data_IF_532510758230
#
_entry.id   IF_532510758230
#
_cell.length_a   1.000
_cell.length_b   1.000
_cell.length_c   1.000
_cell.angle_alpha   90.00
_cell.angle_beta   90.00
_cell.angle_gamma   90.00
#
_symmetry.space_group_name_H-M   'P 1'
#
loop_
_entity.id
_entity.type
_entity.pdbx_description
1 polymer ?
#
# COMPACT_ATOMS: atom_id res chain seq x y z
N UNK A 1 44.02 -56.39 55.94
CA UNK A 1 42.57 -56.30 54.81
C UNK A 1 41.39 -55.55 55.72
N UNK A 2 40.95 -54.56 54.47
CA UNK A 2 40.24 -53.66 55.21
C UNK A 2 38.24 -53.46 53.98
N UNK A 3 38.06 -53.77 54.79
CA UNK A 3 36.46 -54.21 54.10
C UNK A 3 35.47 -52.65 54.13
N UNK A 4 35.32 -52.01 52.58
CA UNK A 4 35.04 -50.96 52.91
C UNK A 4 33.63 -51.27 51.90
N UNK A 5 32.26 -51.28 51.98
CA UNK A 5 31.11 -51.52 51.47
C UNK A 5 30.65 -50.02 51.12
N UNK A 6 30.78 -49.43 50.30
CA UNK A 6 30.14 -48.13 49.80
C UNK A 6 28.81 -48.34 49.58
N UNK A 7 27.81 -48.20 50.17
CA UNK A 7 26.57 -47.56 49.86
C UNK A 7 25.94 -47.10 49.06
N UNK A 8 25.62 -47.28 47.98
CA UNK A 8 25.30 -46.37 46.88
C UNK A 8 23.48 -45.56 47.51
N UNK A 9 23.78 -44.32 47.90
CA UNK A 9 22.47 -43.31 47.86
C UNK A 9 22.04 -42.93 46.69
N UNK A 10 21.11 -43.75 46.08
CA UNK A 10 19.87 -43.15 45.42
C UNK A 10 19.90 -41.58 45.22
N UNK A 11 19.83 -40.74 44.39
CA UNK A 11 20.27 -39.49 44.64
C UNK A 11 18.29 -39.05 44.14
N UNK A 12 17.43 -39.12 45.08
CA UNK A 12 15.83 -38.75 44.90
C UNK A 12 16.07 -37.23 44.18
N UNK A 13 16.02 -37.18 42.88
CA UNK A 13 16.20 -36.07 42.08
C UNK A 13 15.06 -35.15 41.71
N UNK A 14 13.92 -35.65 43.15
CA UNK A 14 12.85 -34.70 42.98
C UNK A 14 12.60 -33.77 44.15
N UNK A 15 12.62 -32.82 44.66
CA UNK A 15 12.43 -32.26 45.97
C UNK A 15 10.86 -31.26 45.34
N UNK A 16 10.15 -31.14 46.48
CA UNK A 16 8.75 -29.92 45.28
C UNK A 16 9.62 -28.81 45.36
N UNK A 17 10.02 -28.17 46.00
CA UNK A 17 10.96 -27.17 45.26
C UNK A 17 11.41 -26.92 43.92
N UNK A 18 12.27 -28.33 43.29
CA UNK A 18 12.58 -28.60 41.94
C UNK A 18 11.44 -28.30 40.80
N UNK A 19 10.75 -29.59 41.42
CA UNK A 19 9.16 -29.47 40.72
C UNK A 19 8.31 -28.46 40.50
N UNK A 20 7.79 -26.86 41.76
CA UNK A 20 7.86 -26.16 41.65
C UNK A 20 8.34 -24.96 40.35
N UNK A 21 10.01 -24.92 40.14
CA UNK A 21 10.56 -24.38 39.91
C UNK A 21 10.24 -24.78 38.32
N UNK A 22 10.37 -26.23 37.80
CA UNK A 22 10.15 -26.56 36.51
C UNK A 22 8.59 -26.37 36.16
N UNK A 23 7.73 -26.17 37.28
CA UNK A 23 6.27 -25.91 36.73
C UNK A 23 6.37 -24.22 36.57
N UNK A 24 7.20 -23.51 37.23
CA UNK A 24 6.37 -21.74 37.08
C UNK A 24 7.43 -21.36 35.53
N UNK A 25 8.58 -22.36 35.46
CA UNK A 25 9.47 -22.31 33.81
C UNK A 25 8.80 -22.54 32.84
N UNK A 26 7.77 -23.61 33.51
CA UNK A 26 7.42 -23.74 31.95
C UNK A 26 5.90 -23.07 31.44
N UNK A 27 4.84 -23.17 32.99
CA UNK A 27 4.32 -21.89 32.58
C UNK A 27 4.50 -20.61 32.13
N UNK A 28 5.78 -20.33 32.24
CA UNK A 28 6.52 -18.93 31.87
C UNK A 28 7.12 -18.89 30.23
N UNK A 29 7.40 -19.96 29.99
CA UNK A 29 7.81 -20.83 28.38
C UNK A 29 6.55 -20.47 27.37
N UNK A 30 5.07 -21.04 28.03
CA UNK A 30 3.76 -21.24 27.61
C UNK A 30 3.36 -19.78 27.49
N UNK A 31 3.38 -19.25 28.38
CA UNK A 31 2.89 -17.78 28.49
C UNK A 31 3.29 -16.88 27.45
N UNK A 32 4.90 -17.10 27.24
CA UNK A 32 5.61 -16.59 26.48
C UNK A 32 5.76 -16.91 24.90
N UNK A 33 4.96 -18.12 24.39
CA UNK A 33 5.15 -18.98 22.79
C UNK A 33 3.27 -18.36 23.24
N UNK A 34 2.71 -18.49 23.82
CA UNK A 34 1.17 -17.51 23.64
C UNK A 34 0.79 -16.36 23.26
N UNK A 35 1.48 -15.07 23.80
CA UNK A 35 2.07 -13.92 23.55
C UNK A 35 2.55 -13.68 22.52
N UNK A 36 3.80 -14.70 22.23
CA UNK A 36 4.64 -14.46 21.02
C UNK A 36 3.86 -15.35 20.17
N UNK A 37 3.30 -15.99 20.11
CA UNK A 37 2.04 -16.31 18.53
C UNK A 37 1.63 -15.48 17.52
N UNK A 38 1.96 -15.03 16.67
CA UNK A 38 1.58 -13.87 16.03
C UNK A 38 -0.02 -14.41 15.55
N UNK A 39 -0.96 -13.55 16.60
CA UNK A 39 -2.24 -13.24 15.93
C UNK A 39 -2.58 -12.73 15.04
N UNK A 40 -2.85 -14.12 13.39
CA UNK A 40 -2.86 -13.18 12.72
C UNK A 40 -4.46 -12.38 12.87
N UNK A 41 -4.36 -10.98 12.62
CA UNK A 41 -5.71 -10.54 12.19
C UNK A 41 -6.80 -11.40 11.68
N UNK A 42 -8.21 -11.75 11.67
CA UNK A 42 -9.14 -11.69 11.07
C UNK A 42 -9.51 -11.73 9.96
N UNK A 43 -8.94 -11.60 8.79
CA UNK A 43 -9.24 -11.19 7.74
C UNK A 43 -10.60 -10.51 7.40
N UNK A 44 -10.40 -9.46 6.86
CA UNK A 44 -11.82 -8.55 7.14
C UNK A 44 -12.47 -8.90 6.05
N UNK A 45 -13.85 -9.31 6.63
CA UNK A 45 -14.91 -9.92 5.64
C UNK A 45 -15.71 -8.72 5.29
N UNK A 46 -15.55 -8.25 4.11
CA UNK A 46 -15.79 -7.23 3.73
C UNK A 46 -17.28 -7.82 2.59
N UNK A 47 -18.56 -6.58 3.53
CA UNK A 47 -19.55 -7.35 3.30
C UNK A 47 -19.86 -6.72 1.63
N UNK A 48 -20.35 -7.78 0.56
CA UNK A 48 -19.57 -7.47 -0.63
C UNK A 48 -20.78 -6.01 -1.49
N UNK A 49 -22.25 -5.87 -0.93
CA UNK A 49 -22.92 -5.49 -1.21
C UNK A 49 -22.92 -3.68 -0.30
N UNK A 50 -22.00 -3.48 0.20
CA UNK A 50 -22.16 -2.45 1.17
C UNK A 50 -21.38 -1.04 0.46
N UNK A 51 -21.56 0.00 -0.02
CA UNK A 51 -20.83 1.19 -0.85
C UNK A 51 -19.62 1.36 -0.58
N UNK A 52 -18.60 1.79 -1.24
CA UNK A 52 -17.33 1.75 -0.94
C UNK A 52 -17.21 3.24 -0.52
N UNK A 53 -16.76 3.96 0.27
CA UNK A 53 -16.71 5.65 0.95
C UNK A 53 -15.05 5.59 0.69
N UNK A 54 -14.79 7.03 0.29
CA UNK A 54 -13.60 7.92 0.53
C UNK A 54 -12.93 7.33 1.81
N UNK A 55 -11.60 6.79 2.46
CA UNK A 55 -11.18 6.42 3.35
C UNK A 55 -10.92 7.73 4.35
N UNK A 56 -10.96 7.70 5.11
CA UNK A 56 -11.24 8.50 6.04
C UNK A 56 -9.67 8.56 7.15
N UNK A 57 -8.84 9.63 5.97
CA UNK A 57 -7.31 10.26 6.43
C UNK A 57 -7.17 10.41 7.96
N UNK A 58 -8.13 11.48 8.62
CA UNK A 58 -8.56 11.47 9.94
C UNK A 58 -8.12 10.42 10.77
N UNK A 59 -8.54 9.62 10.53
CA UNK A 59 -8.64 8.37 11.70
C UNK A 59 -7.53 7.54 11.65
N UNK A 60 -6.95 7.75 10.73
CA UNK A 60 -5.68 7.02 10.63
C UNK A 60 -4.33 7.18 11.52
N UNK A 61 -4.08 6.05 12.26
CA UNK A 61 -2.86 6.03 12.55
C UNK A 61 -1.42 7.02 12.63
N UNK A 62 -1.31 8.02 12.95
CA UNK A 62 -0.52 9.19 12.31
C UNK A 62 1.05 8.20 12.59
N UNK A 63 2.11 7.67 11.67
CA UNK A 63 3.38 7.23 11.57
C UNK A 63 4.26 8.05 12.26
N UNK A 64 5.46 7.65 13.08
CA UNK A 64 6.37 8.41 13.50
C UNK A 64 7.52 7.85 13.31
N UNK A 65 8.65 8.38 13.10
CA UNK A 65 8.85 9.81 12.76
C UNK A 65 8.76 10.03 11.47
N UNK A 66 8.40 11.23 10.86
CA UNK A 66 7.95 11.96 9.47
C UNK A 66 9.42 12.57 9.17
N UNK A 67 9.71 11.98 7.85
CA UNK A 67 10.96 12.92 7.23
C UNK A 67 9.72 13.37 6.09
N UNK A 68 9.52 14.44 5.58
CA UNK A 68 8.84 15.03 4.67
C UNK A 68 9.83 15.73 3.79
N UNK A 69 10.04 16.12 2.70
CA UNK A 69 10.87 17.17 1.30
C UNK A 69 10.17 16.99 0.41
N UNK A 70 10.17 18.00 -1.07
CA UNK A 70 9.80 18.85 -1.95
C UNK A 70 10.42 17.76 -2.71
N UNK A 71 9.43 17.66 -3.72
CA UNK A 71 9.81 16.87 -5.39
C UNK A 71 10.53 17.81 -6.13
N UNK A 72 11.84 17.97 -6.14
CA UNK A 72 12.73 18.65 -7.33
C UNK A 72 12.58 18.47 -9.26
N UNK A 73 12.15 18.96 -9.66
CA UNK A 73 12.45 19.11 -11.30
C UNK A 73 11.25 19.16 -11.33
N UNK A 74 10.00 19.18 -10.72
CA UNK A 74 8.18 19.37 -11.74
C UNK A 74 8.28 20.46 -11.54
N UNK A 75 7.46 20.92 -12.95
CA UNK A 75 6.31 22.31 -12.94
C UNK A 75 5.71 22.74 -12.14
N UNK A 76 4.97 21.67 -11.33
CA UNK A 76 4.05 22.00 -9.94
C UNK A 76 4.48 21.03 -8.47
N UNK A 77 5.81 21.88 -8.05
CA UNK A 77 6.49 20.50 -6.76
C UNK A 77 4.97 20.15 -5.72
N UNK A 78 5.53 19.39 -5.61
CA UNK A 78 4.80 18.73 -3.85
C UNK A 78 6.16 18.08 -3.00
N UNK A 79 5.24 17.53 -1.97
CA UNK A 79 5.95 17.33 -0.70
C UNK A 79 5.74 15.76 -1.04
N UNK A 80 6.68 15.17 -1.15
CA UNK A 80 6.82 13.62 -0.66
C UNK A 80 6.86 13.51 1.35
N UNK A 81 6.05 12.80 2.07
CA UNK A 81 6.24 12.56 2.78
C UNK A 81 6.70 10.92 3.14
N UNK A 82 8.23 10.61 3.58
CA UNK A 82 8.64 9.25 4.39
C UNK A 82 7.89 8.85 5.75
N UNK A 83 7.71 8.32 5.90
CA UNK A 83 6.76 8.17 7.31
C UNK A 83 6.91 5.84 7.64
N UNK A 84 7.16 5.86 8.32
CA UNK A 84 7.55 4.55 8.73
C UNK A 84 7.66 4.17 10.74
N UNK A 85 7.04 3.36 11.22
CA UNK A 85 7.40 2.83 11.88
C UNK A 85 8.73 2.78 13.33
N UNK A 86 9.70 3.15 12.33
CA UNK A 86 11.18 3.09 12.96
C UNK A 86 11.82 1.73 12.02
N UNK A 87 11.14 1.28 10.34
CA UNK A 87 11.47 -0.06 9.76
C UNK A 87 11.95 0.44 8.23
N UNK A 88 12.83 0.46 8.13
CA UNK A 88 13.23 1.43 6.47
C UNK A 88 13.91 -0.06 6.11
N UNK A 89 13.41 -0.85 4.79
CA UNK A 89 14.07 -1.87 4.27
C UNK A 89 15.58 -1.26 4.50
N UNK A 90 16.49 -3.05 4.09
CA UNK A 90 17.79 -2.97 4.45
C UNK A 90 18.64 -2.48 3.28
N UNK A 91 17.96 -2.36 1.93
CA UNK A 91 18.24 -1.13 0.89
C UNK A 91 17.23 -0.59 0.16
N UNK A 92 16.86 1.08 0.86
CA UNK A 92 16.23 1.86 0.99
C UNK A 92 16.33 2.14 -0.66
N UNK A 93 15.07 2.87 -1.46
CA UNK A 93 14.93 3.29 -2.71
C UNK A 93 15.97 4.44 -2.84
N UNK A 94 16.42 5.09 -3.92
CA UNK A 94 17.65 5.90 -3.98
C UNK A 94 17.10 7.27 -3.24
N UNK A 95 15.90 7.33 -3.65
CA UNK A 95 15.37 8.67 -3.19
C UNK A 95 14.56 8.90 -1.88
N UNK A 96 14.80 7.48 -1.23
CA UNK A 96 14.40 7.80 0.32
C UNK A 96 16.12 7.75 1.15
N UNK A 97 17.14 7.16 0.34
CA UNK A 97 18.40 7.45 0.92
C UNK A 97 18.27 9.02 0.38
N UNK A 98 18.04 9.56 -0.54
CA UNK A 98 18.59 10.80 -0.60
C UNK A 98 17.56 12.12 0.65
N UNK A 99 16.32 11.59 0.59
CA UNK A 99 15.84 12.50 2.24
C UNK A 99 16.44 12.36 3.32
N UNK A 100 16.75 10.79 3.52
CA UNK A 100 17.60 10.99 4.87
C UNK A 100 18.83 11.59 5.22
N UNK A 101 19.35 12.07 4.03
CA UNK A 101 20.50 12.99 3.42
C UNK A 101 19.94 14.73 3.60
N UNK A 102 19.16 14.79 4.13
CA UNK A 102 18.49 16.04 3.72
C UNK A 102 18.48 16.86 2.43
N UNK A 103 18.81 16.36 1.44
CA UNK A 103 18.35 16.30 0.18
C UNK A 103 16.58 16.10 -0.31
N UNK A 104 16.63 17.04 -1.34
CA UNK A 104 14.69 16.89 -1.73
C UNK A 104 14.72 15.24 -3.12
N UNK A 105 13.82 14.70 -2.83
CA UNK A 105 13.04 14.22 -3.76
C UNK A 105 13.09 13.72 -5.10
N UNK A 106 14.14 13.56 -5.63
CA UNK A 106 14.05 13.67 -7.44
C UNK A 106 12.49 13.19 -8.52
N UNK A 107 11.81 14.49 -8.86
CA UNK A 107 10.68 13.62 -9.58
C UNK A 107 10.81 12.41 -9.91
N UNK A 108 9.51 11.83 -9.77
CA UNK A 108 9.35 10.59 -10.69
C UNK A 108 8.93 10.92 -12.04
N UNK A 109 9.38 10.09 -13.13
CA UNK A 109 8.76 9.95 -14.42
C UNK A 109 7.28 10.32 -14.56
N UNK A 110 6.42 9.25 -13.90
CA UNK A 110 4.83 9.53 -13.74
C UNK A 110 4.35 10.81 -13.69
N UNK A 111 4.91 11.48 -12.41
CA UNK A 111 4.54 12.63 -11.90
C UNK A 111 5.09 13.79 -12.75
N UNK A 112 6.24 13.66 -13.76
CA UNK A 112 6.47 14.80 -14.87
C UNK A 112 4.95 14.29 -16.39
N UNK A 113 4.71 13.14 -16.51
CA UNK A 113 3.83 12.91 -17.83
C UNK A 113 2.15 13.49 -17.12
N UNK A 114 2.14 13.21 -15.73
CA UNK A 114 0.75 13.12 -15.49
C UNK A 114 0.98 15.23 -15.55
N UNK A 115 1.57 15.67 -14.94
CA UNK A 115 1.56 17.50 -15.20
C UNK A 115 1.42 17.77 -16.72
N UNK A 116 2.37 16.89 -17.48
CA UNK A 116 2.35 17.36 -18.29
C UNK A 116 0.70 17.29 -19.94
N UNK A 117 0.37 15.86 -18.86
CA UNK A 117 -0.82 15.71 -19.74
C UNK A 117 -1.67 16.41 -19.59
N UNK A 118 -2.23 17.09 -18.10
CA UNK A 118 -3.21 17.91 -17.14
C UNK A 118 -2.95 19.07 -17.75
N UNK A 119 -1.74 19.59 -17.57
CA UNK A 119 -1.27 21.19 -18.49
C UNK A 119 -1.56 21.19 -20.19
N UNK A 120 -1.76 20.07 -20.81
CA UNK A 120 -2.04 20.46 -22.25
C UNK A 120 -3.29 20.16 -22.37
N UNK A 121 -4.23 19.34 -21.66
CA UNK A 121 -5.57 19.18 -21.57
C UNK A 121 -6.19 20.59 -20.95
N UNK A 122 -5.66 21.23 -19.40
CA UNK A 122 -6.04 22.70 -19.51
C UNK A 122 -6.05 23.62 -20.14
N UNK A 123 -4.94 23.62 -20.77
CA UNK A 123 -4.40 25.11 -22.17
C UNK A 123 -5.58 24.58 -23.50
N UNK A 124 -5.96 23.69 -23.72
CA UNK A 124 -6.92 22.90 -24.53
C UNK A 124 -8.62 23.29 -24.22
N UNK A 125 -8.88 24.35 -22.42
CA UNK A 125 -9.59 24.61 -22.61
C UNK A 125 -10.35 23.20 -21.54
N UNK A 126 -10.45 21.59 -21.17
CA UNK A 126 -10.65 20.61 -20.94
C UNK A 126 -10.93 21.21 -19.21
N UNK A 127 -11.65 20.54 -18.63
CA UNK A 127 -12.08 20.33 -17.29
C UNK A 127 -12.68 18.74 -17.06
N UNK A 128 -12.33 18.42 -15.62
CA UNK A 128 -12.42 17.38 -15.15
C UNK A 128 -11.55 17.02 -14.23
N UNK A 129 -12.11 15.30 -13.76
CA UNK A 129 -11.34 14.79 -12.64
C UNK A 129 -10.39 14.09 -13.04
N UNK A 130 -8.93 13.84 -12.50
CA UNK A 130 -8.03 12.26 -12.54
C UNK A 130 -8.63 11.17 -11.45
N UNK A 131 -8.04 10.23 -12.20
CA UNK A 131 -8.22 8.70 -11.44
C UNK A 131 -6.89 8.39 -11.40
N UNK A 132 -6.91 7.74 -10.39
CA UNK A 132 -5.33 7.27 -9.69
C UNK A 132 -5.60 5.85 -9.69
N UNK A 133 -4.88 4.87 -10.32
CA UNK A 133 -5.70 3.64 -9.72
C UNK A 133 -3.85 2.89 -9.73
N UNK A 134 -4.22 2.46 -8.52
CA UNK A 134 -2.92 1.79 -7.92
C UNK A 134 -2.05 3.52 -7.48
N UNK A 135 -2.49 4.02 -6.45
CA UNK A 135 -2.06 5.00 -6.09
C UNK A 135 -0.68 5.25 -5.45
N UNK A 136 -0.35 3.76 -5.47
CA UNK A 136 0.79 3.55 -4.28
C UNK A 136 1.43 4.76 -3.05
N UNK A 137 2.28 5.10 -3.45
CA UNK A 137 2.64 6.23 -2.18
C UNK A 137 2.24 7.31 -2.84
N UNK A 138 1.13 7.54 -3.41
CA UNK A 138 0.69 9.16 -4.23
C UNK A 138 1.14 9.99 -5.03
N UNK A 139 2.34 9.95 -5.93
CA UNK A 139 3.24 10.24 -6.92
C UNK A 139 2.44 11.05 -7.87
N UNK A 140 1.86 10.56 -8.85
CA UNK A 140 0.53 10.69 -9.47
C UNK A 140 -0.57 11.31 -8.68
N UNK A 141 -0.74 10.83 -8.29
CA UNK A 141 -2.61 11.60 -6.83
C UNK A 141 -1.55 13.36 -6.98
N UNK A 142 -0.36 13.28 -6.36
CA UNK A 142 -0.08 14.22 -5.68
C UNK A 142 0.18 15.81 -6.90
N UNK A 143 0.97 14.88 -7.92
CA UNK A 143 1.21 16.01 -9.03
C UNK A 143 0.01 16.00 -9.79
N UNK A 144 -1.14 15.41 -9.46
CA UNK A 144 -2.30 16.41 -10.32
C UNK A 144 -2.74 17.06 -9.35
N UNK A 145 -3.16 16.76 -7.92
CA UNK A 145 -4.03 17.16 -6.90
C UNK A 145 -3.64 18.87 -6.85
N UNK A 146 -1.88 18.98 -6.56
CA UNK A 146 -1.26 20.77 -6.70
C UNK A 146 -1.28 21.63 -7.73
N UNK A 147 -2.21 20.86 -8.61
CA UNK A 147 -2.07 21.59 -10.31
C UNK A 147 -3.64 21.93 -9.74
N UNK A 148 -4.83 21.71 -9.05
CA UNK A 148 -5.94 22.00 -8.34
C UNK A 148 -6.79 21.06 -9.35
N UNK A 149 -6.47 19.52 -9.53
CA UNK A 149 -7.81 18.97 -10.69
C UNK A 149 -8.03 18.22 -9.26
N UNK A 150 -9.23 17.77 -9.18
CA UNK A 150 -10.02 16.67 -8.28
C UNK A 150 -9.34 15.20 -8.83
N UNK A 151 -9.11 14.69 -7.69
CA UNK A 151 -8.22 13.01 -8.16
C UNK A 151 -9.01 12.27 -7.14
N UNK A 152 -9.44 11.16 -7.75
CA UNK A 152 -9.97 9.53 -7.56
C UNK A 152 -9.10 8.81 -7.21
N UNK A 153 -8.66 8.26 -6.33
CA UNK A 153 -7.06 7.48 -5.55
C UNK A 153 -7.84 6.15 -5.42
N UNK A 154 -6.95 5.31 -5.74
CA UNK A 154 -7.36 4.01 -5.53
C UNK A 154 -6.19 3.24 -5.10
N UNK A 155 -6.17 2.57 -3.61
CA UNK A 155 -4.93 1.89 -3.33
C UNK A 155 -5.47 1.05 -2.20
N UNK A 156 -5.11 -0.29 -2.05
CA UNK A 156 -5.48 -1.36 -1.10
C UNK A 156 -4.78 -1.93 -0.15
N UNK A 157 -3.40 -1.12 -0.08
CA UNK A 157 -2.32 -1.17 0.40
C UNK A 157 -2.61 -0.24 1.70
N UNK A 158 -2.77 -0.71 3.33
CA UNK A 158 -2.73 0.04 4.46
C UNK A 158 -1.58 1.06 4.59
N UNK A 159 -0.15 0.59 4.24
CA UNK A 159 0.87 1.42 4.30
C UNK A 159 1.12 2.25 3.13
N UNK A 160 0.42 2.17 2.46
CA UNK A 160 0.82 2.79 0.78
C UNK A 160 -0.86 4.06 1.55
N UNK A 161 -1.50 3.80 1.51
CA UNK A 161 -3.11 4.38 2.11
C UNK A 161 -2.16 5.47 3.33
N UNK A 162 -1.50 5.32 4.01
CA UNK A 162 -0.52 6.17 5.26
C UNK A 162 -0.28 7.54 4.97
N UNK A 163 0.88 6.53 3.49
CA UNK A 163 1.72 7.44 2.98
C UNK A 163 0.88 8.69 2.18
N UNK A 164 -0.38 8.27 1.09
CA UNK A 164 -1.03 8.87 0.86
C UNK A 164 -1.66 10.03 1.62
N UNK A 165 -2.24 9.58 2.94
CA UNK A 165 -3.11 10.74 3.96
C UNK A 165 -2.20 11.52 4.61
N UNK A 166 -0.51 11.39 4.81
CA UNK A 166 0.34 12.63 5.12
C UNK A 166 0.27 13.12 3.95
N UNK A 167 0.55 12.87 2.67
CA UNK A 167 0.54 13.37 1.41
C UNK A 167 -0.43 14.52 1.46
N UNK A 168 -2.00 14.22 1.46
CA UNK A 168 -2.91 14.80 1.31
C UNK A 168 -2.90 15.84 2.42
N UNK A 169 -2.12 15.65 3.54
CA UNK A 169 -2.20 16.79 4.41
C UNK A 169 -0.93 17.99 4.33
N UNK A 170 0.20 17.39 4.16
CA UNK A 170 1.64 18.22 3.65
C UNK A 170 1.20 19.30 2.28
N UNK A 171 0.52 18.35 1.50
CA UNK A 171 -0.11 19.62 0.41
C UNK A 171 -0.68 20.75 0.36
N UNK A 172 -1.61 20.12 1.57
CA UNK A 172 -2.91 20.74 1.58
C UNK A 172 -4.11 20.53 0.35
N UNK A 173 -4.33 19.63 0.12
CA UNK A 173 -5.15 18.66 -0.59
C UNK A 173 -6.33 18.55 -0.40
N UNK A 174 -7.04 18.21 0.60
CA UNK A 174 -7.74 17.39 1.43
C UNK A 174 -8.93 17.95 0.49
N UNK A 175 -9.47 18.77 0.37
CA UNK A 175 -10.55 19.10 -0.63
C UNK A 175 -10.52 18.33 -1.91
N UNK A 176 -9.54 18.06 -2.70
CA UNK A 176 -9.13 17.03 -3.87
C UNK A 176 -9.16 16.07 -4.18
N UNK A 177 -8.43 15.54 -2.93
CA UNK A 177 -8.52 14.29 -2.98
C UNK A 177 -9.47 13.15 -2.13
N UNK A 178 -9.99 12.15 -3.32
CA UNK A 178 -11.07 11.05 -2.94
C UNK A 178 -10.04 9.88 -2.77
N UNK A 179 -9.23 9.20 -1.84
CA UNK A 179 -9.39 8.08 -1.02
C UNK A 179 -9.86 7.03 -1.13
N UNK A 180 -9.24 5.67 -1.90
CA UNK A 180 -10.65 4.66 -1.23
C UNK A 180 -9.69 3.88 -1.31
N UNK A 181 -9.49 2.62 -0.21
CA UNK A 181 -8.94 1.63 0.27
C UNK A 181 -9.67 0.38 -0.63
N UNK A 182 -9.23 0.20 -1.91
CA UNK A 182 -9.61 -0.78 -2.64
C UNK A 182 -8.79 -0.97 -3.79
N UNK A 183 -8.50 -2.15 -4.30
CA UNK A 183 -8.11 -2.24 -5.47
C UNK A 183 -9.40 -2.35 -6.72
N UNK A 184 -8.99 -1.72 -7.78
CA UNK A 184 -9.94 -1.73 -8.72
C UNK A 184 -10.03 -3.11 -9.57
N UNK A 185 -11.33 -3.27 -9.91
CA UNK A 185 -11.15 -4.86 -10.30
C UNK A 185 -12.58 -4.85 -11.50
N UNK A 186 -13.12 -5.87 -12.46
CA UNK A 186 -13.69 -6.24 -12.99
C UNK A 186 -15.19 -6.86 -12.33
N UNK A 187 -14.67 -7.11 -10.75
CA UNK A 187 -16.25 -7.07 -9.82
C UNK A 187 -15.99 -6.75 -7.96
N UNK A 188 -16.92 -6.89 -7.35
CA UNK A 188 -17.04 -6.50 -6.24
C UNK A 188 -16.63 -7.55 -5.47
N UNK A 189 -16.11 -7.35 -3.90
CA UNK A 189 -15.64 -8.56 -3.31
C UNK A 189 -14.14 -8.23 -3.12
N UNK A 190 -14.13 -9.41 -2.70
CA UNK A 190 -12.73 -9.26 -2.48
C UNK A 190 -11.36 -10.59 -2.93
N UNK A 191 -10.02 -9.59 -3.39
CA UNK A 191 -8.98 -10.47 -4.02
C UNK A 191 -8.23 -10.26 -3.09
N UNK A 192 -7.14 -11.66 -3.19
CA UNK A 192 -5.95 -11.97 -3.28
C UNK A 192 -5.00 -10.83 -3.61
N UNK A 193 -4.03 -9.89 -2.99
CA UNK A 193 -3.25 -9.30 -3.23
C UNK A 193 -1.98 -9.80 -2.84
N UNK A 194 -0.72 -9.86 -3.73
CA UNK A 194 0.28 -10.25 -3.35
C UNK A 194 1.74 -9.12 -3.11
N UNK A 195 1.66 -8.96 -1.30
CA UNK A 195 3.04 -7.86 -1.17
C UNK A 195 4.46 -8.20 -0.81
N UNK A 196 5.28 -8.03 -1.32
CA UNK A 196 6.50 -8.40 -1.17
C UNK A 196 6.88 -7.46 -0.24
N UNK A 197 7.91 -8.79 1.17
CA UNK A 197 8.34 -8.13 2.14
C UNK A 197 9.47 -7.48 2.12
N UNK A 198 9.60 -6.39 2.69
CA UNK A 198 10.90 -5.52 2.46
C UNK A 198 11.08 -4.57 1.49
N UNK A 199 10.15 -4.21 0.69
CA UNK A 199 10.21 -3.13 -0.40
C UNK A 199 8.87 -2.35 -0.34
N UNK A 200 9.28 -0.90 0.38
CA UNK A 200 8.15 0.08 0.11
C UNK A 200 7.44 0.45 -1.26
N UNK A 201 7.88 -0.16 -2.44
CA UNK A 201 7.55 0.18 -3.74
C UNK A 201 6.97 -0.93 -4.49
N UNK A 202 7.19 -2.02 -4.02
CA UNK A 202 6.49 -2.83 -4.76
C UNK A 202 5.50 -3.72 -4.62
N UNK A 203 4.41 -3.68 -5.14
CA UNK A 203 2.72 -4.69 -4.70
C UNK A 203 2.19 -5.31 -5.72
N UNK A 204 1.82 -6.04 -5.97
CA UNK A 204 1.48 -6.67 -7.20
C UNK A 204 0.01 -7.95 -6.83
N UNK A 205 -0.68 -7.75 -7.59
CA UNK A 205 -2.05 -7.94 -7.70
C UNK A 205 -1.72 -9.10 -7.88
N UNK A 206 -1.21 -10.06 -9.14
CA UNK A 206 -0.46 -11.53 -9.34
C UNK A 206 0.70 -12.08 -8.63
N UNK A 207 0.10 -13.47 -8.18
CA UNK A 207 1.58 -14.38 -7.53
C UNK A 207 2.62 -14.24 -8.77
N UNK A 208 1.95 -14.57 -9.96
CA UNK A 208 3.09 -14.91 -10.91
C UNK A 208 4.36 -13.47 -11.06
N UNK A 209 3.01 -12.17 -10.95
CA UNK A 209 3.98 -11.02 -11.32
C UNK A 209 4.89 -10.45 -10.14
N UNK A 210 4.29 -10.91 -8.31
CA UNK A 210 5.30 -10.96 -7.79
C UNK A 210 6.69 -11.30 -8.02
N UNK A 211 6.13 -12.87 -8.37
CA UNK A 211 7.16 -13.53 -8.65
C UNK A 211 8.56 -13.60 -9.69
N UNK A 212 7.99 -12.78 -10.83
CA UNK A 212 8.81 -12.28 -12.02
C UNK A 212 9.83 -11.17 -11.87
N UNK A 213 8.78 -10.29 -11.05
CA UNK A 213 9.13 -8.48 -10.99
C UNK A 213 10.66 -8.60 -10.29
N UNK A 214 10.84 -9.95 -8.92
CA UNK A 214 11.37 -8.84 -7.87
C UNK A 214 12.37 -10.09 -7.03
N UNK A 215 13.13 -11.32 -7.64
CA UNK A 215 13.58 -12.92 -7.41
C UNK A 215 13.54 -12.36 -5.85
N UNK A 216 12.43 -12.17 -5.10
CA UNK A 216 12.51 -12.61 -3.69
C UNK A 216 11.48 -13.11 -3.08
N UNK A 217 12.02 -14.11 -1.97
CA UNK A 217 11.51 -15.54 -1.50
C UNK A 217 10.16 -15.33 -0.34
N UNK A 218 10.30 -14.14 -0.31
CA UNK A 218 8.82 -13.81 1.23
C UNK A 218 7.63 -12.80 0.40
N UNK A 219 6.71 -13.44 -0.08
CA UNK A 219 5.79 -13.32 -0.04
C UNK A 219 4.70 -12.75 0.40
N UNK A 220 3.43 -12.47 1.28
CA UNK A 220 2.28 -11.97 1.97
C UNK A 220 1.11 -11.64 1.24
N UNK A 221 0.38 -12.70 0.99
CA UNK A 221 -1.07 -12.44 0.52
C UNK A 221 -2.06 -11.99 1.17
N UNK A 222 -2.53 -10.95 0.81
CA UNK A 222 -3.61 -9.81 1.77
C UNK A 222 -5.02 -9.97 0.55
N UNK A 223 -5.80 -9.81 1.56
CA UNK A 223 -7.48 -9.95 1.16
C UNK A 223 -7.51 -8.34 1.24
N UNK A 224 -7.74 -7.88 0.17
CA UNK A 224 -8.25 -6.65 -0.39
C UNK A 224 -10.00 -6.66 -0.90
N UNK A 225 -10.28 -5.23 -0.44
CA UNK A 225 -11.53 -5.03 -1.20
C UNK A 225 -10.89 -4.62 -2.69
N UNK A 226 -11.80 -5.41 -3.50
CA UNK A 226 -11.81 -4.65 -5.30
C UNK A 226 -13.55 -4.33 -5.48
N UNK A 227 -13.51 -3.22 -6.30
CA UNK A 227 -14.63 -2.83 -6.40
C UNK A 227 -14.07 -2.47 -8.31
N UNK A 228 -15.48 -1.75 -8.83
CA UNK A 228 -15.41 -1.66 -10.64
C UNK A 228 -15.05 -0.19 -10.41
N UNK A 229 -14.49 0.60 -11.27
CA UNK A 229 -14.84 1.65 -11.43
C UNK A 229 -16.07 2.22 -11.59
N UNK A 230 -16.87 1.76 -12.62
CA UNK A 230 -17.66 2.23 -13.02
C UNK A 230 -19.28 2.11 -11.79
N UNK A 231 -18.90 1.39 -11.04
CA UNK A 231 -19.69 1.42 -9.44
C UNK A 231 -19.33 2.83 -8.76
N UNK A 232 -17.87 3.30 -8.68
CA UNK A 232 -17.44 4.49 -7.93
C UNK A 232 -17.71 5.76 -8.64
N UNK A 233 -17.13 5.79 -9.70
CA UNK A 233 -17.64 6.75 -10.57
C UNK A 233 -18.67 7.58 -11.06
N UNK A 234 -19.23 8.53 -10.54
CA UNK A 234 -20.40 8.85 -11.49
C UNK A 234 -20.44 9.08 -12.62
N UNK A 235 -21.25 8.91 -13.04
CA UNK A 235 -21.70 8.83 -14.64
C UNK A 235 -21.55 10.36 -15.10
N UNK A 236 -21.99 11.27 -13.98
CA UNK A 236 -22.02 13.05 -14.55
C UNK A 236 -20.35 13.32 -14.18
N UNK A 237 -19.47 12.51 -13.41
CA UNK A 237 -18.14 13.18 -13.32
C UNK A 237 -17.40 12.47 -14.97
N UNK A 238 -17.34 14.44 -15.08
CA UNK A 238 -15.99 13.79 -16.50
C UNK A 238 -14.49 13.63 -15.94
N UNK A 239 -13.97 12.77 -16.42
CA UNK A 239 -12.79 12.39 -16.00
C UNK A 239 -11.93 13.16 -17.15
N UNK A 240 -10.53 13.45 -16.94
CA UNK A 240 -9.88 14.09 -18.00
C UNK A 240 -8.78 12.56 -18.38
N UNK A 241 -8.40 12.35 -17.27
CA UNK A 241 -7.07 11.13 -17.12
C UNK A 241 -8.04 10.21 -16.32
N UNK A 242 -7.23 8.88 -16.71
CA UNK A 242 -7.18 7.56 -16.17
C UNK A 242 -5.97 6.90 -16.09
N UNK A 243 -5.09 7.21 -14.84
CA UNK A 243 -3.80 6.46 -15.19
C UNK A 243 -3.99 4.53 -14.53
N UNK A 244 -3.77 3.56 -14.92
CA UNK A 244 -3.92 2.31 -14.58
C UNK A 244 -2.43 1.78 -13.96
N UNK A 245 -1.78 1.70 -12.91
CA UNK A 245 -0.54 0.92 -13.07
C UNK A 245 -1.27 -0.10 -11.56
N UNK A 246 -1.27 -1.69 -11.87
CA UNK A 246 -1.49 -2.24 -10.95
C UNK A 246 -0.88 -3.75 -10.87
N UNK A 247 0.23 -3.86 -11.59
CA UNK A 247 1.42 -4.81 -11.58
C UNK A 247 0.73 -6.09 -12.16
N UNK A 248 0.00 -6.24 -13.49
CA UNK A 248 -0.58 -7.45 -13.86
C UNK A 248 -1.90 -7.48 -13.82
N UNK A 249 -2.38 -6.67 -13.17
CA UNK A 249 -3.90 -6.73 -13.50
C UNK A 249 -4.58 -5.58 -14.07
N UNK A 250 -4.39 -4.86 -15.16
CA UNK A 250 -4.54 -3.49 -15.91
C UNK A 250 -5.72 -4.20 -16.48
N UNK A 251 -6.07 -5.49 -17.07
CA UNK A 251 -7.68 -6.56 -17.82
C UNK A 251 -8.68 -5.95 -16.90
N UNK A 252 -8.25 -6.19 -15.62
CA UNK A 252 -9.66 -6.40 -14.84
C UNK A 252 -9.99 -5.07 -14.51
N UNK A 253 -8.71 -4.12 -14.23
CA UNK A 253 -9.24 -2.74 -13.85
C UNK A 253 -10.54 -2.15 -15.59
N UNK A 254 -9.83 -2.42 -16.83
CA UNK A 254 -10.28 -1.87 -17.64
C UNK A 254 -11.56 -2.72 -17.84
N UNK A 255 -12.21 -3.81 -17.94
CA UNK A 255 -13.85 -4.40 -17.89
C UNK A 255 -14.32 -3.42 -16.79
N UNK A 256 -13.71 -3.35 -15.73
CA UNK A 256 -14.73 -2.56 -14.50
C UNK A 256 -15.02 -1.40 -14.89
N UNK A 257 -14.29 -0.63 -15.84
CA UNK A 257 -13.89 0.79 -16.25
C UNK A 257 -15.18 0.86 -17.84
N UNK A 258 -15.50 -0.25 -17.78
CA UNK A 258 -16.43 -0.42 -19.27
C UNK A 258 -17.54 0.63 -19.52
N UNK A 259 -18.19 1.34 -18.54
CA UNK A 259 -19.11 2.13 -19.06
C UNK A 259 -18.46 3.62 -18.98
N UNK A 260 -17.05 4.02 -18.53
CA UNK A 260 -16.53 5.14 -18.28
C UNK A 260 -15.71 5.32 -19.68
N UNK A 261 -15.26 3.93 -20.33
CA UNK A 261 -14.63 4.03 -21.23
C UNK A 261 -15.30 3.84 -23.19
N UNK A 262 -16.30 3.61 -22.28
CA UNK A 262 -17.29 3.64 -23.71
C UNK A 262 -18.05 4.79 -24.04
N UNK A 263 -17.93 6.05 -22.84
CA UNK A 263 -18.48 7.44 -22.82
C UNK A 263 -18.09 7.92 -24.49
N UNK A 264 -18.77 9.14 -25.22
CA UNK A 264 -18.48 9.83 -25.95
C UNK A 264 -17.30 10.37 -26.39
N UNK A 265 -16.81 9.82 -27.49
CA UNK A 265 -15.92 11.10 -28.39
C UNK A 265 -15.67 12.43 -26.87
N UNK A 266 -14.72 12.95 -26.12
CA UNK A 266 -14.38 13.62 -25.53
C UNK A 266 -14.99 13.92 -24.39
N UNK A 267 -15.50 12.76 -24.12
CA UNK A 267 -16.04 12.18 -22.65
C UNK A 267 -15.00 11.25 -22.08
N UNK A 268 -15.02 10.35 -22.78
CA UNK A 268 -13.81 9.36 -22.16
C UNK A 268 -12.87 10.06 -21.95
N UNK A 269 -12.26 9.22 -20.73
CA UNK A 269 -10.44 9.82 -20.04
C UNK A 269 -9.66 9.19 -21.43
N UNK A 270 -8.55 10.30 -21.17
CA UNK A 270 -7.02 9.74 -21.84
C UNK A 270 -7.19 8.77 -21.08
N UNK A 271 -6.37 8.03 -21.52
CA UNK A 271 -6.12 6.11 -20.74
C UNK A 271 -4.41 6.18 -20.83
N UNK A 272 -3.61 6.21 -19.47
CA UNK A 272 -2.09 5.47 -19.26
C UNK A 272 -2.14 4.75 -18.36
N UNK A 273 -1.66 3.77 -19.30
CA UNK A 273 -1.34 2.52 -18.48
C UNK A 273 0.22 1.59 -18.25
N UNK A 274 0.45 1.50 -17.49
CA UNK A 274 1.77 0.66 -17.70
C UNK A 274 1.75 -0.72 -18.04
N UNK A 275 2.45 -1.00 -19.35
CA UNK A 275 2.46 -2.59 -19.64
C UNK A 275 3.94 -3.43 -18.98
N UNK A 276 3.64 -4.08 -18.35
CA UNK A 276 4.91 -5.20 -18.34
C UNK A 276 4.99 -6.23 -18.81
N UNK A 277 5.08 -6.54 -19.78
CA UNK A 277 5.61 -7.58 -20.81
C UNK A 277 5.60 -9.09 -19.93
N UNK A 278 6.26 -8.95 -18.82
CA UNK A 278 6.91 -10.26 -18.03
C UNK A 278 5.70 -10.43 -16.83
N UNK A 279 5.06 -10.02 -17.21
CA UNK A 279 3.56 -10.06 -16.32
C UNK A 279 2.22 -10.42 -16.31
N UNK A 280 2.14 -10.63 -17.77
CA UNK A 280 1.48 -11.36 -19.04
C UNK A 280 1.79 -12.61 -18.97
#
# INVERSE_FOLDING_TARGET
MANAWKKYKSNKLTTPKLLFLLTSTSLILLTFFYLSTPTTPPTPFFNPTSPIHPFNCTNTPQPHPIIANQVEGLKHPFIYSLSDFGSLPDKPHKNIVRMLKGKLFRRPDISVTVQDLLDKMRAEGRTGAFIDVGANVGMATFAAAVMGFRVYAFEPVLENLQSVCNGIYFNRVGDLVRLFEAATSDRLGNITFHKLVGRLDNSAVSATGAKLAFKSNEEVELQVRSVPLDLVIPETEHILLLKIDVQGWEHHVLKGAKKLLSRKKGEAPYLIYEEDERLL
#
